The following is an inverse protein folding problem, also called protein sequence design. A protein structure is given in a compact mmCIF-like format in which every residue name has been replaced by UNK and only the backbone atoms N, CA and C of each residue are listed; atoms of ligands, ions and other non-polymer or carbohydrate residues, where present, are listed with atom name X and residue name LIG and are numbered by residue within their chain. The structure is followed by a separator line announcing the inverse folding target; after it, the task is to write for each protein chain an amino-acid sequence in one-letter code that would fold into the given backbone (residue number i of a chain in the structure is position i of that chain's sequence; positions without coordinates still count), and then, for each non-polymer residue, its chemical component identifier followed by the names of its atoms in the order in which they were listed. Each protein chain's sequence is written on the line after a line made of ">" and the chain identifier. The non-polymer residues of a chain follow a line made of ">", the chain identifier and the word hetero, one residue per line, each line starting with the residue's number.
data_IF_913886700227
#
_entry.id   IF_913886700227
#
_cell.length_a   1.000
_cell.length_b   1.000
_cell.length_c   1.000
_cell.angle_alpha   90.00
_cell.angle_beta   90.00
_cell.angle_gamma   90.00
#
_symmetry.space_group_name_H-M   'P 1'
#
loop_
_entity.id
_entity.type
_entity.pdbx_description
1 polymer ?
#
# COMPACT_ATOMS: atom_id res chain seq x y z
N UNK A 1 -4.81 30.13 -2.28
CA UNK A 1 -4.31 29.25 -2.75
C UNK A 1 -2.83 28.41 -1.88
N UNK A 2 -1.71 30.11 -2.50
CA UNK A 2 -0.91 30.11 -1.69
C UNK A 2 -0.74 29.83 -0.04
N UNK A 3 -1.63 29.78 0.98
CA UNK A 3 -1.84 29.71 2.46
C UNK A 3 -2.02 28.25 2.39
N UNK A 4 -2.72 27.36 1.49
CA UNK A 4 -2.59 25.99 1.57
C UNK A 4 -1.20 24.80 0.91
N UNK A 5 -0.62 25.72 0.03
CA UNK A 5 0.36 24.79 -0.37
C UNK A 5 1.58 24.89 0.99
N UNK A 6 1.85 26.17 1.52
CA UNK A 6 2.74 26.46 2.60
C UNK A 6 2.07 25.51 3.28
N UNK A 7 0.84 25.47 3.71
CA UNK A 7 0.86 24.53 4.99
C UNK A 7 1.05 22.94 4.83
N UNK A 8 0.36 22.60 3.22
CA UNK A 8 1.31 21.33 2.53
C UNK A 8 2.34 20.88 3.30
N UNK A 9 3.36 21.69 2.30
CA UNK A 9 4.83 21.99 2.72
C UNK A 9 5.48 22.08 4.16
N UNK A 10 4.94 22.11 5.16
CA UNK A 10 4.91 22.04 6.25
C UNK A 10 4.25 20.75 7.10
N UNK A 11 3.36 20.61 6.61
CA UNK A 11 2.39 19.65 7.20
C UNK A 11 2.81 18.14 6.72
N UNK A 12 3.60 17.93 5.73
CA UNK A 12 4.43 16.58 4.68
C UNK A 12 5.52 16.32 5.92
N UNK A 13 6.33 16.76 5.61
CA UNK A 13 7.82 16.14 6.44
C UNK A 13 7.52 15.95 8.39
N UNK A 14 6.18 16.95 8.60
CA UNK A 14 6.18 16.50 10.33
C UNK A 14 5.10 15.14 9.94
N UNK A 15 4.04 15.05 9.19
CA UNK A 15 3.38 13.73 9.29
C UNK A 15 4.06 12.43 8.83
N UNK A 16 5.02 12.77 7.35
CA UNK A 16 6.17 11.61 7.67
C UNK A 16 7.05 11.19 8.79
N UNK A 17 7.31 12.03 9.21
CA UNK A 17 8.28 12.05 10.49
C UNK A 17 7.69 11.30 11.64
N UNK A 18 6.43 11.37 11.91
CA UNK A 18 5.09 10.83 12.63
C UNK A 18 4.99 9.70 12.41
N UNK A 19 4.59 9.55 10.79
CA UNK A 19 4.48 8.24 9.93
C UNK A 19 5.79 7.27 10.53
N UNK A 20 6.53 7.42 10.21
CA UNK A 20 8.59 6.74 10.23
C UNK A 20 8.35 6.17 11.86
N UNK A 21 8.24 7.04 13.10
CA UNK A 21 8.43 6.41 14.17
C UNK A 21 7.00 5.69 14.55
N UNK A 22 5.98 5.77 13.84
CA UNK A 22 4.66 4.69 14.02
C UNK A 22 5.19 3.37 13.15
N UNK A 23 6.27 3.64 12.35
CA UNK A 23 6.31 2.07 11.19
C UNK A 23 6.53 0.65 12.15
N UNK A 24 6.68 0.56 13.64
CA UNK A 24 6.79 -0.49 14.60
C UNK A 24 5.42 -1.13 14.52
N UNK A 25 4.17 0.25 15.10
CA UNK A 25 2.89 -0.06 15.20
C UNK A 25 2.05 -0.96 13.81
N UNK A 26 2.32 -0.21 12.38
CA UNK A 26 2.38 -0.33 11.20
C UNK A 26 2.62 -1.65 11.06
N UNK A 27 3.50 -2.12 11.55
CA UNK A 27 4.47 -3.78 10.95
C UNK A 27 3.90 -4.59 12.02
N UNK A 28 3.26 -4.32 12.74
CA UNK A 28 2.95 -5.21 14.06
C UNK A 28 0.85 -5.16 13.45
N UNK A 29 0.20 -4.77 13.28
CA UNK A 29 -0.93 -4.34 12.97
C UNK A 29 -1.19 -5.13 11.40
N UNK A 30 0.07 -4.61 10.69
CA UNK A 30 -0.06 -5.84 9.11
C UNK A 30 0.54 -7.34 9.40
N UNK A 31 1.13 -7.21 10.05
CA UNK A 31 1.65 -8.77 10.67
C UNK A 31 0.09 -9.56 11.34
N UNK A 32 -0.32 -9.30 11.87
CA UNK A 32 -1.41 -9.34 12.72
C UNK A 32 -2.69 -9.53 11.13
N UNK A 33 -2.62 -8.70 10.67
CA UNK A 33 -3.93 -8.65 9.26
C UNK A 33 -3.48 -10.28 8.12
N UNK A 34 -1.83 -9.96 8.13
CA UNK A 34 -1.60 -10.82 7.03
C UNK A 34 -1.65 -12.26 7.96
N UNK A 35 -1.23 -12.70 8.66
CA UNK A 35 -1.15 -13.92 9.41
C UNK A 35 -1.26 -15.27 8.82
N UNK A 36 -3.38 -14.92 9.05
CA UNK A 36 -4.31 -15.89 7.87
C UNK A 36 -4.36 -16.27 6.56
N UNK A 37 -4.34 -15.00 5.75
CA UNK A 37 -4.73 -15.12 4.65
C UNK A 37 -3.06 -15.25 4.14
N UNK A 38 -1.43 -14.72 4.82
CA UNK A 38 -0.79 -15.16 4.40
C UNK A 38 -0.48 -17.58 4.33
N UNK A 39 -0.96 -17.90 5.39
CA UNK A 39 -0.74 -18.93 5.54
C UNK A 39 -2.05 -19.92 4.54
N UNK A 40 -3.07 -19.24 4.10
CA UNK A 40 -4.00 -19.60 3.68
C UNK A 40 -3.47 -19.72 1.59
N UNK A 41 -3.00 -18.37 1.56
CA UNK A 41 -3.00 -18.08 0.08
C UNK A 41 -1.72 -18.80 -0.37
N UNK A 42 -0.65 -19.12 0.61
CA UNK A 42 0.39 -20.28 -0.04
C UNK A 42 0.70 -21.62 0.76
N UNK A 43 -0.67 -21.72 0.49
CA UNK A 43 -1.23 -23.13 0.91
C UNK A 43 -0.43 -24.20 2.10
N UNK A 44 -0.28 -23.13 3.14
CA UNK A 44 0.21 -23.56 4.08
C UNK A 44 2.04 -23.63 4.43
N UNK A 45 2.39 -23.12 2.96
CA UNK A 45 3.80 -23.63 3.31
C UNK A 45 4.51 -21.77 4.42
N UNK A 46 3.70 -21.08 4.59
CA UNK A 46 3.89 -20.26 5.92
C UNK A 46 3.34 -20.56 7.11
N UNK A 47 4.01 -21.16 7.52
CA UNK A 47 3.28 -21.74 8.90
C UNK A 47 3.30 -20.64 10.27
N UNK A 48 3.96 -19.75 10.00
CA UNK A 48 4.01 -18.39 10.87
C UNK A 48 4.23 -16.82 10.55
N UNK A 49 3.63 -15.99 10.79
CA UNK A 49 3.72 -14.58 10.44
C UNK A 49 3.97 -13.86 11.88
N UNK A 50 5.23 -13.10 12.30
CA UNK A 50 5.95 -12.76 13.33
C UNK A 50 6.16 -11.11 12.57
N UNK A 51 6.70 -10.35 13.89
CA UNK A 51 6.98 -8.96 13.53
C UNK A 51 7.83 -8.71 14.75
N UNK A 52 9.21 -7.81 13.53
CA UNK A 52 10.26 -7.54 14.54
C UNK A 52 10.77 -6.20 14.30
N UNK A 53 10.03 -4.87 15.06
CA UNK A 53 10.46 -3.58 14.74
C UNK A 53 9.57 -3.74 13.75
N UNK A 54 10.45 -2.90 12.73
CA UNK A 54 9.57 -2.64 11.69
C UNK A 54 9.18 -3.55 10.21
N UNK A 55 9.55 -4.98 10.60
CA UNK A 55 9.66 -5.92 9.63
C UNK A 55 8.37 -7.04 10.17
N UNK A 56 7.82 -7.51 9.05
CA UNK A 56 7.10 -8.56 9.19
C UNK A 56 7.96 -9.81 8.98
N UNK A 57 7.67 -10.64 9.57
CA UNK A 57 8.57 -12.13 9.04
C UNK A 57 7.64 -13.79 8.42
N UNK A 58 8.03 -14.06 7.62
CA UNK A 58 6.98 -15.42 7.51
C UNK A 58 7.73 -16.63 7.33
N UNK A 59 7.71 -17.61 8.31
CA UNK A 59 8.61 -18.85 8.85
C UNK A 59 8.14 -19.54 7.62
N UNK A 60 9.12 -20.52 7.22
CA UNK A 60 9.13 -21.64 6.07
C UNK A 60 9.48 -22.61 6.57
N UNK A 61 8.72 -23.62 6.91
CA UNK A 61 9.40 -25.11 7.12
C UNK A 61 9.61 -25.74 5.52
N UNK A 62 10.69 -25.84 5.27
CA UNK A 62 11.04 -26.79 3.74
C UNK A 62 11.52 -28.05 4.32
N UNK A 63 11.72 -29.40 3.32
CA UNK A 63 12.07 -30.35 3.68
C UNK A 63 12.96 -30.57 3.27
N UNK A 64 13.52 -31.60 2.89
CA UNK A 64 14.94 -32.04 2.04
C UNK A 64 14.82 -31.51 0.77
N UNK A 65 16.01 -31.05 -0.09
CA UNK A 65 16.18 -30.28 -1.34
C UNK A 65 17.33 -29.16 -1.43
N UNK A 66 16.77 -28.72 -2.72
CA UNK A 66 17.44 -27.50 -3.39
C UNK A 66 16.30 -26.19 -3.40
N UNK A 67 16.67 -25.26 -2.31
CA UNK A 67 15.53 -24.33 -1.83
C UNK A 67 16.40 -22.73 -2.05
N UNK A 68 16.42 -22.53 -3.54
CA UNK A 68 17.36 -20.91 -3.74
C UNK A 68 18.93 -21.78 -3.67
N UNK A 69 19.26 -20.42 -3.12
CA UNK A 69 20.69 -20.86 -2.97
C UNK A 69 21.04 -21.99 -1.25
N UNK A 70 19.93 -22.23 -0.77
CA UNK A 70 20.01 -23.26 0.74
C UNK A 70 19.36 -24.88 -0.19
N UNK A 71 20.75 -25.77 0.61
CA UNK A 71 20.51 -27.10 0.50
C UNK A 71 20.09 -27.70 1.53
N UNK A 72 19.38 -28.42 1.82
CA UNK A 72 18.58 -29.22 2.87
C UNK A 72 19.04 -30.67 2.55
N UNK A 73 19.96 -31.09 3.44
CA UNK A 73 20.57 -32.32 3.51
C UNK A 73 19.12 -33.49 3.60
N UNK A 74 19.43 -34.70 3.18
CA UNK A 74 18.30 -35.79 3.07
C UNK A 74 17.97 -36.13 4.61
N UNK A 75 16.82 -36.29 4.61
CA UNK A 75 16.25 -36.62 6.01
C UNK A 75 16.24 -35.24 6.91
N UNK A 76 16.40 -34.11 6.80
CA UNK A 76 16.88 -32.69 7.55
C UNK A 76 15.43 -31.74 7.26
N UNK A 77 14.74 -31.22 7.91
CA UNK A 77 14.00 -29.87 7.86
C UNK A 77 14.59 -28.91 7.97
N UNK A 78 14.69 -27.56 7.67
CA UNK A 78 14.85 -26.29 7.62
C UNK A 78 14.07 -25.48 7.98
N UNK A 79 14.27 -24.11 8.67
CA UNK A 79 13.09 -23.35 8.77
C UNK A 79 13.96 -21.98 8.13
N UNK A 80 12.95 -21.67 7.09
CA UNK A 80 13.26 -20.26 6.83
C UNK A 80 12.49 -19.22 7.36
N UNK A 81 12.95 -17.84 7.37
CA UNK A 81 12.56 -16.58 7.91
C UNK A 81 12.34 -15.46 6.51
N UNK A 82 11.09 -15.53 5.54
CA UNK A 82 11.37 -14.39 4.87
C UNK A 82 10.71 -13.32 5.27
N UNK A 83 11.37 -11.91 4.69
CA UNK A 83 10.76 -10.61 5.05
C UNK A 83 10.29 -9.43 4.34
N UNK A 84 9.11 -8.80 4.81
CA UNK A 84 8.58 -7.97 4.12
C UNK A 84 8.74 -6.60 4.84
N UNK A 85 8.73 -5.46 4.39
CA UNK A 85 8.58 -4.30 4.94
C UNK A 85 7.28 -3.36 4.33
N UNK A 86 6.52 -3.52 5.44
CA UNK A 86 5.43 -2.76 5.19
C UNK A 86 5.67 -1.18 5.16
N UNK A 87 6.18 -0.60 5.71
CA UNK A 87 6.78 0.73 5.78
C UNK A 87 7.00 1.56 4.08
N UNK A 88 7.43 0.60 2.96
CA UNK A 88 7.20 0.68 1.47
C UNK A 88 5.99 1.11 0.94
N UNK A 89 5.00 0.12 1.76
CA UNK A 89 3.39 0.61 1.31
C UNK A 89 2.34 1.38 1.78
N UNK A 90 3.31 2.04 2.97
CA UNK A 90 2.38 2.41 4.10
C UNK A 90 2.85 4.04 3.74
N UNK A 91 3.61 5.04 3.04
CA UNK A 91 3.62 6.06 2.79
C UNK A 91 2.34 7.13 1.81
N UNK A 92 1.38 6.37 1.61
CA UNK A 92 0.03 6.78 1.79
C UNK A 92 -0.54 7.78 2.78
N UNK A 93 -0.39 6.82 3.80
CA UNK A 93 -0.65 7.39 5.20
C UNK A 93 -0.56 8.66 5.30
N UNK A 94 0.78 9.17 5.60
CA UNK A 94 1.12 10.84 5.80
C UNK A 94 0.64 11.73 4.60
N UNK A 95 0.56 11.01 3.47
CA UNK A 95 0.19 11.75 2.22
C UNK A 95 -1.32 11.90 1.82
N UNK A 96 -2.35 11.02 2.71
CA UNK A 96 -3.40 11.19 2.39
C UNK A 96 -3.83 12.45 3.48
N UNK A 97 -3.18 12.65 4.97
CA UNK A 97 -3.43 13.43 6.03
C UNK A 97 -2.91 14.60 5.34
N UNK A 98 -2.25 14.82 4.71
CA UNK A 98 -1.86 16.42 4.27
C UNK A 98 -2.17 16.84 3.37
N UNK A 99 -2.97 16.00 2.39
CA UNK A 99 -3.93 16.10 1.75
C UNK A 99 -5.84 16.69 2.13
N UNK A 100 -5.55 16.02 3.16
CA UNK A 100 -7.30 16.10 3.77
C UNK A 100 -6.71 17.48 4.95
N UNK A 101 -5.41 18.18 5.82
CA UNK A 101 -4.97 19.13 6.20
C UNK A 101 -5.09 20.68 5.63
N UNK A 102 -3.92 20.06 4.33
CA UNK A 102 -4.02 21.21 3.59
C UNK A 102 -4.99 21.88 2.49
N UNK A 103 -6.02 20.84 1.85
CA UNK A 103 -6.61 20.83 1.10
C UNK A 103 -8.46 20.39 1.28
N UNK A 104 -8.63 20.11 2.42
CA UNK A 104 -9.93 20.36 2.74
C UNK A 104 -10.90 21.32 2.31
N UNK A 105 -12.21 21.42 1.71
CA UNK A 105 -13.00 22.71 1.61
C UNK A 105 -14.04 22.82 3.18
N UNK A 106 -14.07 21.17 3.36
CA UNK A 106 -15.15 20.93 4.14
C UNK A 106 -14.35 20.48 5.53
N UNK A 107 -14.86 20.44 6.88
CA UNK A 107 -14.70 19.73 7.86
C UNK A 107 -15.19 18.23 7.68
N UNK A 108 -14.25 17.13 7.43
CA UNK A 108 -14.19 15.67 7.61
C UNK A 108 -14.69 15.17 9.01
N UNK A 109 -15.99 14.26 9.08
CA UNK A 109 -16.10 13.79 10.72
C UNK A 109 -14.90 12.97 10.80
N UNK A 110 -14.88 12.87 12.48
CA UNK A 110 -13.95 11.92 12.65
C UNK A 110 -14.07 10.46 12.46
N UNK A 111 -15.20 9.93 12.27
CA UNK A 111 -14.92 8.57 12.12
C UNK A 111 -15.06 7.93 10.49
N UNK A 112 -14.95 9.06 9.89
CA UNK A 112 -14.60 8.89 8.31
C UNK A 112 -13.25 8.88 8.36
N UNK A 113 -12.49 9.98 8.84
CA UNK A 113 -10.81 9.95 8.79
C UNK A 113 -10.38 8.90 9.30
N UNK A 114 -11.24 7.48 9.93
CA UNK A 114 -10.27 6.53 10.71
C UNK A 114 -10.72 5.49 9.85
N UNK A 115 -11.96 5.34 9.19
CA UNK A 115 -12.44 4.67 7.68
C UNK A 115 -11.46 4.36 6.94
N UNK A 116 -10.87 6.18 6.00
CA UNK A 116 -10.15 6.45 5.46
C UNK A 116 -8.54 5.88 6.13
N UNK A 117 -8.44 5.55 7.54
CA UNK A 117 -7.34 5.32 7.79
C UNK A 117 -6.82 3.75 7.78
N UNK A 118 -7.98 3.24 8.26
CA UNK A 118 -8.19 1.72 8.03
C UNK A 118 -8.14 0.94 6.58
N UNK A 119 -8.50 1.56 5.95
CA UNK A 119 -8.36 1.33 4.11
C UNK A 119 -6.99 1.32 3.57
N UNK A 120 -6.36 2.49 4.32
CA UNK A 120 -4.99 2.48 4.04
C UNK A 120 -4.21 1.58 4.57
N UNK A 121 -4.07 0.89 5.91
CA UNK A 121 -3.94 -0.10 6.79
C UNK A 121 -4.07 -1.22 6.02
N UNK A 122 -5.22 -1.32 5.31
CA UNK A 122 -5.53 -2.52 4.28
C UNK A 122 -5.14 -2.86 3.32
N UNK A 123 -4.72 -1.83 2.56
CA UNK A 123 -3.45 -1.07 1.39
C UNK A 123 -2.43 -1.77 1.78
N UNK A 124 -1.97 -1.49 2.56
CA UNK A 124 -0.20 -1.81 3.33
C UNK A 124 -0.16 -2.84 3.73
N UNK A 125 -1.34 -3.80 4.13
CA UNK A 125 -1.40 -5.25 4.53
C UNK A 125 -1.19 -5.95 3.43
N UNK A 126 -2.01 -5.72 2.24
CA UNK A 126 -1.93 -6.28 0.97
C UNK A 126 -0.80 -6.36 0.22
N UNK A 127 -0.03 -5.38 0.40
CA UNK A 127 1.40 -5.12 0.03
C UNK A 127 2.49 -5.87 0.53
N UNK A 128 2.17 -5.77 1.55
CA UNK A 128 3.01 -6.68 2.65
C UNK A 128 2.51 -8.01 2.80
N UNK A 129 1.41 -8.68 2.08
CA UNK A 129 0.98 -10.29 1.98
C UNK A 129 1.67 -10.10 0.65
N UNK A 130 1.92 -9.41 -0.50
CA UNK A 130 1.99 -10.04 -2.18
C UNK A 130 3.61 -9.19 -1.99
N UNK A 131 3.94 -9.18 -1.49
CA UNK A 131 5.68 -9.11 -0.64
C UNK A 131 5.99 -10.72 -0.39
N UNK A 132 5.63 -10.95 0.64
CA UNK A 132 5.47 -12.29 0.86
C UNK A 132 5.21 -13.37 0.49
N UNK A 133 4.08 -13.71 -0.55
CA UNK A 133 3.86 -14.68 -1.34
C UNK A 133 5.06 -14.49 -2.63
N UNK A 134 5.27 -13.40 -3.04
CA UNK A 134 6.39 -12.84 -4.14
C UNK A 134 7.88 -13.58 -4.12
N UNK A 135 8.20 -13.64 -2.36
CA UNK A 135 9.18 -13.85 -2.19
C UNK A 135 9.47 -15.65 -2.18
N UNK A 136 8.08 -16.19 -1.68
CA UNK A 136 8.03 -17.85 -1.25
C UNK A 136 8.40 -17.93 -2.50
N UNK A 137 7.04 -17.88 -4.24
CA UNK A 137 6.86 -18.49 -5.14
C UNK A 137 7.83 -17.68 -6.23
N UNK A 138 9.19 -16.39 -5.77
CA UNK A 138 9.51 -16.29 -7.02
C UNK A 138 10.89 -16.54 -6.54
N UNK A 139 11.44 -16.14 -5.16
CA UNK A 139 12.74 -16.07 -4.54
C UNK A 139 13.19 -17.69 -4.16
N UNK A 140 12.18 -18.47 -3.74
CA UNK A 140 12.53 -19.62 -3.27
C UNK A 140 12.78 -21.00 -3.43
N UNK A 141 12.39 -21.14 -4.56
CA UNK A 141 11.74 -22.40 -5.54
C UNK A 141 11.09 -22.10 -7.05
N UNK A 142 11.93 -22.25 -8.06
CA UNK A 142 11.58 -22.03 -9.56
C UNK A 142 10.83 -23.43 -9.77
N UNK A 143 11.20 -25.01 -8.88
CA UNK A 143 10.30 -25.83 -9.20
C UNK A 143 8.73 -25.88 -8.89
N UNK A 144 8.35 -24.77 -7.54
CA UNK A 144 7.28 -24.88 -7.15
C UNK A 144 6.11 -23.91 -8.56
N UNK A 145 6.84 -23.42 -9.90
CA UNK A 145 6.20 -22.58 -10.49
C UNK A 145 5.62 -23.39 -11.42
N UNK A 146 6.10 -24.97 -12.04
CA UNK A 146 5.37 -25.20 -12.76
C UNK A 146 4.00 -26.33 -12.03
N UNK A 147 4.46 -26.99 -11.12
CA UNK A 147 4.25 -27.85 -10.14
C UNK A 147 3.58 -27.52 -8.72
N UNK A 148 3.64 -26.16 -8.31
CA UNK A 148 2.84 -25.63 -7.44
C UNK A 148 1.39 -25.28 -7.12
N UNK A 149 0.99 -25.15 -6.48
CA UNK A 149 -0.76 -25.24 -6.70
C UNK A 149 -1.02 -23.70 -7.64
N UNK A 150 -0.21 -22.85 -7.71
CA UNK A 150 -0.27 -21.58 -8.50
C UNK A 150 0.61 -21.96 -10.34
N UNK A 151 -0.04 -22.40 -11.13
CA UNK A 151 0.13 -22.93 -12.28
C UNK A 151 0.82 -21.61 -12.84
N UNK A 152 1.34 -21.64 -13.83
CA UNK A 152 1.87 -20.29 -14.95
C UNK A 152 0.82 -19.16 -15.48
N UNK A 153 -0.57 -19.15 -14.76
CA UNK A 153 -1.43 -18.77 -15.15
C UNK A 153 -1.23 -17.44 -13.76
N UNK A 154 -1.37 -18.15 -12.69
CA UNK A 154 -1.44 -17.62 -11.52
C UNK A 154 0.07 -16.77 -10.70
N UNK A 155 0.91 -17.40 -11.53
CA UNK A 155 2.18 -16.41 -11.40
C UNK A 155 2.18 -15.26 -11.74
N UNK A 156 1.75 -14.96 -13.35
CA UNK A 156 2.04 -13.78 -13.54
C UNK A 156 0.55 -12.75 -12.63
N UNK A 157 -0.42 -13.50 -12.60
CA UNK A 157 -1.72 -12.69 -11.69
C UNK A 157 -0.92 -12.35 -10.76
N UNK A 158 -0.45 -13.10 -9.29
CA UNK A 158 0.46 -12.93 -8.37
C UNK A 158 2.04 -11.77 -8.89
N UNK A 159 2.67 -11.35 -9.63
CA UNK A 159 3.01 -10.73 -10.12
C UNK A 159 2.48 -9.14 -10.46
N UNK A 160 1.24 -8.93 -10.87
CA UNK A 160 0.17 -7.79 -10.97
C UNK A 160 -0.44 -7.79 -9.59
N UNK A 161 -0.50 -8.87 -9.23
CA UNK A 161 -1.19 -8.33 -7.58
C UNK A 161 0.11 -7.67 -6.79
N UNK A 162 1.51 -7.84 -7.27
CA UNK A 162 2.36 -7.56 -6.01
C UNK A 162 3.01 -5.80 -6.93
N UNK A 163 2.65 -6.01 -8.28
CA UNK A 163 2.88 -4.30 -8.80
C UNK A 163 1.72 -3.35 -8.49
N UNK A 164 0.64 -4.01 -8.34
CA UNK A 164 -0.48 -3.38 -7.96
C UNK A 164 -0.33 -2.70 -6.66
N UNK A 165 -0.18 -3.48 -5.65
CA UNK A 165 0.24 -3.21 -3.94
C UNK A 165 1.13 -2.57 -3.87
N UNK A 166 2.56 -2.43 -4.69
CA UNK A 166 3.70 -1.93 -4.15
C UNK A 166 3.57 -0.30 -4.74
N UNK A 167 2.65 0.03 -6.17
CA UNK A 167 2.89 1.24 -7.04
C UNK A 167 1.35 1.84 -6.71
N UNK A 168 0.47 1.26 -7.38
CA UNK A 168 -0.69 1.69 -7.29
C UNK A 168 -1.33 1.84 -6.55
N UNK A 169 -1.85 1.24 -5.16
CA UNK A 169 -2.63 0.87 -3.85
C UNK A 169 -1.76 2.54 -3.30
N UNK A 170 -0.54 2.47 -2.73
CA UNK A 170 0.29 3.50 -1.99
C UNK A 170 -0.07 4.71 -2.62
N UNK A 171 0.12 4.75 -3.61
CA UNK A 171 0.03 6.18 -5.04
C UNK A 171 -1.79 6.56 -5.08
N UNK A 172 -2.77 6.08 -5.64
CA UNK A 172 -3.64 6.59 -5.61
C UNK A 172 -4.74 6.38 -4.41
N UNK A 173 -4.32 5.49 -3.73
CA UNK A 173 -5.32 5.63 -2.39
C UNK A 173 -5.88 6.70 -1.54
N UNK A 174 -4.76 7.34 -1.10
CA UNK A 174 -4.30 8.77 -0.45
C UNK A 174 -5.25 9.87 -1.10
N UNK A 175 -5.35 9.88 -2.90
CA UNK A 175 -6.27 10.57 -3.53
C UNK A 175 -7.33 10.74 -3.83
N UNK A 176 -7.66 9.20 -3.61
CA UNK A 176 -8.79 8.88 -3.92
C UNK A 176 -9.98 9.19 -2.82
N UNK A 177 -9.45 8.80 -1.61
CA UNK A 177 -9.71 8.70 -0.59
C UNK A 177 -10.48 10.49 -0.16
N UNK A 178 -9.01 10.99 -0.39
CA UNK A 178 -9.13 12.50 0.28
C UNK A 178 -10.25 13.35 -0.74
N UNK A 179 -10.05 12.88 -2.38
CA UNK A 179 -11.21 13.20 -3.26
C UNK A 179 -12.40 12.78 -2.67
N UNK A 180 -12.76 11.59 -2.25
CA UNK A 180 -14.29 11.25 -2.21
C UNK A 180 -14.57 11.79 -0.34
N UNK A 181 -13.58 12.48 -0.12
CA UNK A 181 -14.56 13.01 1.54
C UNK A 181 -14.53 14.26 1.40
N UNK A 182 -13.48 15.18 0.41
CA UNK A 182 -13.23 16.81 0.92
C UNK A 182 -12.87 17.05 -0.18
N UNK A 183 -12.07 16.42 -1.03
CA UNK A 183 -11.72 17.09 -2.49
C UNK A 183 -12.55 17.50 -3.34
N UNK A 184 -13.85 16.98 -3.84
CA UNK A 184 -14.84 16.83 -4.77
C UNK A 184 -15.11 18.24 -4.63
N UNK A 185 -15.87 19.15 -3.77
CA UNK A 185 -16.01 20.77 -3.76
C UNK A 185 -14.93 21.39 -4.16
N UNK A 186 -13.82 21.05 -3.77
CA UNK A 186 -12.55 22.18 -4.08
C UNK A 186 -12.11 21.67 -5.67
N UNK A 187 -12.46 20.82 -5.75
CA UNK A 187 -11.77 20.76 -7.40
C UNK A 187 -13.43 20.81 -8.50
N UNK A 188 -14.90 20.87 -7.78
CA UNK A 188 -15.44 21.26 -8.46
C UNK A 188 -15.07 22.79 -8.84
N UNK A 189 -14.83 23.85 -7.44
CA UNK A 189 -14.88 25.24 -7.31
C UNK A 189 -13.55 25.84 -8.58
N UNK A 190 -12.97 24.81 -8.81
CA UNK A 190 -11.62 25.09 -9.87
C UNK A 190 -11.59 24.88 -10.96
N UNK A 191 -12.29 24.04 -11.57
CA UNK A 191 -12.74 23.20 -13.18
C UNK A 191 -14.36 24.49 -13.21
N UNK A 192 -15.02 24.36 -12.58
CA UNK A 192 -15.91 25.22 -12.77
C UNK A 192 -15.88 26.59 -12.82
N UNK A 193 -14.86 27.01 -12.14
CA UNK A 193 -14.41 28.60 -12.29
C UNK A 193 -13.36 28.90 -13.70
N UNK A 194 -12.97 28.13 -14.04
CA UNK A 194 -12.13 28.22 -15.53
C UNK A 194 -12.98 28.18 -16.82
N UNK A 195 -14.05 27.72 -16.41
CA UNK A 195 -15.17 27.95 -17.95
C UNK A 195 -15.98 28.82 -17.84
N UNK A 196 -15.75 29.91 -16.86
CA UNK A 196 -16.17 31.67 -16.97
C UNK A 196 -15.26 32.65 -17.49
N UNK A 197 -14.43 32.08 -17.91
CA UNK A 197 -13.21 33.47 -17.34
C UNK A 197 -12.42 33.37 -19.32
N UNK A 198 -13.20 33.51 -19.95
CA UNK A 198 -12.95 34.08 -21.45
C UNK A 198 -13.93 35.19 -21.92
N UNK A 199 -13.55 36.01 -21.70
CA UNK A 199 -14.22 37.37 -22.41
C UNK A 199 -13.46 37.87 -23.57
N UNK A 200 -14.73 38.08 -24.90
CA UNK A 200 -14.69 39.02 -26.11
C UNK A 200 -16.22 39.39 -26.28
N UNK A 201 -16.42 40.29 -25.72
CA UNK A 201 -16.46 41.80 -26.65
C UNK A 201 -15.87 41.36 -27.86
N UNK A 202 -17.22 41.39 -29.00
CA UNK A 202 -17.73 42.44 -30.07
C UNK A 202 -18.85 42.36 -30.36
N UNK A 203 -18.64 44.21 -30.68
CA UNK A 203 -19.83 44.62 -31.48
C UNK A 203 -20.70 45.12 -30.78
N UNK A 204 -20.76 46.47 -29.78
CA UNK A 204 -20.61 47.50 -30.37
C UNK A 204 -20.34 48.26 -31.53
N UNK A 205 -21.16 47.88 -32.42
CA UNK A 205 -20.86 49.08 -34.40
C UNK A 205 -21.43 48.26 -35.20
N UNK A 206 -22.49 49.51 -35.46
CA UNK A 206 -23.29 49.09 -36.48
C UNK A 206 -25.16 48.67 -36.26
N UNK A 207 -25.81 49.62 -36.55
CA UNK A 207 -27.37 49.49 -36.52
C UNK A 207 -28.18 50.84 -36.18
#
# INVERSE_FOLDING_TARGET
>A
MKKKILLALLCMPVLFAIWYYCSPLIAMITGFVVAHPANWLSGGLITSVDYAGVLVHGTITVAEGAWGELVVPAGQTAELSISARPMVYGYSIPLFFTLLFAFSSRPVAGSLKWIALLVLLLGVSFGTLMELLKTVYFNLDPVLLPNGPLGGFRSNLLAVCYQMGALIFPSILPVVLWFSLSGRELFEHYFSGQNTAEPADHRERDG
#
